data_IF_068293646512
#
_entry.id   IF_068293646512
#
_cell.length_a   1.000
_cell.length_b   1.000
_cell.length_c   1.000
_cell.angle_alpha   90.00
_cell.angle_beta   90.00
_cell.angle_gamma   90.00
#
_symmetry.space_group_name_H-M   'P 1'
#
loop_
_entity.id
_entity.type
_entity.pdbx_description
1 polymer ?
#
# COMPACT_ATOMS: atom_id res chain seq x y z
N UNK A 1 -5.33 -19.64 -41.71
CA UNK A 1 -4.36 -20.85 -42.06
C UNK A 1 -5.54 -22.14 -41.35
N UNK A 2 -5.27 -23.07 -41.81
CA UNK A 2 -5.98 -24.29 -42.16
C UNK A 2 -5.62 -24.51 -40.12
N UNK A 3 -7.07 -25.11 -39.88
CA UNK A 3 -7.11 -25.60 -38.01
C UNK A 3 -6.00 -26.56 -38.22
N UNK A 4 -5.40 -26.96 -36.95
CA UNK A 4 -4.60 -28.20 -36.99
C UNK A 4 -5.50 -29.40 -37.10
N UNK A 5 -5.02 -30.44 -37.77
CA UNK A 5 -5.57 -31.53 -37.73
C UNK A 5 -5.21 -32.13 -36.47
N UNK A 6 -6.36 -33.23 -36.10
CA UNK A 6 -6.56 -33.75 -34.78
C UNK A 6 -5.26 -34.48 -34.55
N UNK A 7 -4.18 -34.95 -33.64
CA UNK A 7 -3.40 -35.46 -33.34
C UNK A 7 -3.73 -36.98 -33.63
N UNK A 8 -2.94 -37.91 -33.91
CA UNK A 8 -2.95 -39.18 -34.20
C UNK A 8 -2.98 -39.70 -33.35
N UNK A 9 -3.91 -40.26 -31.81
CA UNK A 9 -3.21 -41.04 -31.10
C UNK A 9 -2.40 -42.27 -31.77
N UNK A 10 -1.17 -42.37 -30.93
CA UNK A 10 -0.50 -43.10 -30.88
C UNK A 10 -0.88 -44.94 -30.64
N UNK A 11 -0.90 -45.64 -31.22
CA UNK A 11 -1.44 -47.24 -30.28
C UNK A 11 -1.03 -47.10 -29.19
N UNK A 12 -1.21 -46.92 -27.79
CA UNK A 12 -0.39 -47.09 -26.95
C UNK A 12 -0.51 -48.76 -26.55
N UNK A 13 1.01 -49.52 -26.39
CA UNK A 13 0.86 -50.54 -25.83
C UNK A 13 0.71 -51.21 -24.85
N UNK A 14 -0.26 -52.11 -24.27
CA UNK A 14 -0.91 -52.69 -23.20
C UNK A 14 -1.73 -53.60 -23.25
N UNK A 15 -1.58 -54.65 -22.22
CA UNK A 15 -2.27 -55.60 -22.01
C UNK A 15 -3.78 -55.15 -21.28
N UNK A 16 -4.68 -56.27 -22.00
CA UNK A 16 -6.23 -55.71 -21.92
C UNK A 16 -6.64 -55.62 -20.23
N UNK A 17 -5.47 -56.36 -19.21
CA UNK A 17 -5.81 -55.78 -17.89
C UNK A 17 -5.74 -54.11 -17.70
N UNK A 18 -4.08 -53.82 -17.70
CA UNK A 18 -4.08 -52.48 -17.41
C UNK A 18 -5.17 -51.77 -18.29
N UNK A 19 -5.23 -51.72 -19.37
CA UNK A 19 -6.56 -50.88 -20.46
C UNK A 19 -7.70 -50.63 -19.15
N UNK A 20 -8.36 -52.27 -18.94
CA UNK A 20 -9.59 -52.05 -18.16
C UNK A 20 -9.05 -51.56 -16.91
N UNK A 21 -7.96 -51.61 -15.56
CA UNK A 21 -7.82 -50.87 -14.73
C UNK A 21 -7.23 -49.01 -15.21
N UNK A 22 -6.92 -48.66 -16.40
CA UNK A 22 -6.86 -47.44 -16.52
C UNK A 22 -7.99 -46.86 -17.13
N UNK A 23 -9.02 -47.67 -17.75
CA UNK A 23 -10.46 -47.14 -17.77
C UNK A 23 -11.18 -46.74 -16.21
N UNK A 24 -10.79 -47.76 -15.46
CA UNK A 24 -11.67 -48.05 -14.29
C UNK A 24 -11.33 -46.73 -13.42
N UNK A 25 -9.72 -46.48 -13.50
CA UNK A 25 -9.13 -45.51 -12.58
C UNK A 25 -9.05 -43.81 -13.56
N UNK A 26 -9.90 -43.81 -14.78
CA UNK A 26 -10.30 -42.74 -15.30
C UNK A 26 -8.58 -42.41 -16.47
N UNK A 27 -7.87 -42.63 -16.09
CA UNK A 27 -6.50 -42.31 -16.88
C UNK A 27 -6.53 -42.60 -18.37
N UNK A 28 -6.18 -41.50 -18.97
CA UNK A 28 -5.32 -41.90 -20.44
C UNK A 28 -4.28 -42.35 -20.45
N UNK A 29 -4.23 -43.80 -20.86
CA UNK A 29 -3.36 -44.37 -21.23
C UNK A 29 -2.06 -43.60 -22.38
N UNK A 30 -2.44 -42.72 -23.18
CA UNK A 30 -1.62 -41.57 -23.75
C UNK A 30 -0.85 -41.14 -22.83
N UNK A 31 -0.74 -40.58 -21.53
CA UNK A 31 -0.28 -39.77 -20.74
C UNK A 31 0.68 -40.35 -20.00
N UNK A 32 0.64 -41.85 -19.91
CA UNK A 32 1.41 -42.87 -19.17
C UNK A 32 2.43 -42.79 -20.14
N UNK A 33 4.08 -42.55 -19.23
CA UNK A 33 5.25 -42.70 -19.82
C UNK A 33 5.55 -44.53 -19.58
N UNK A 34 5.56 -44.53 -20.95
CA UNK A 34 5.71 -46.62 -20.98
C UNK A 34 6.98 -47.06 -20.84
N UNK A 35 7.15 -48.09 -20.26
CA UNK A 35 8.35 -48.81 -19.88
C UNK A 35 9.61 -48.87 -21.00
N UNK A 36 10.71 -49.20 -20.88
CA UNK A 36 11.56 -49.36 -22.54
C UNK A 36 11.28 -50.07 -23.33
N UNK A 37 10.50 -51.15 -23.09
CA UNK A 37 9.86 -52.05 -24.14
C UNK A 37 8.80 -51.61 -24.71
N UNK A 38 8.48 -50.01 -24.60
CA UNK A 38 7.43 -49.37 -25.39
C UNK A 38 5.74 -49.80 -24.45
N UNK A 39 6.01 -50.69 -23.59
CA UNK A 39 4.41 -50.90 -23.01
C UNK A 39 4.68 -50.15 -21.93
N UNK A 40 3.27 -49.99 -21.76
CA UNK A 40 2.33 -49.48 -20.30
C UNK A 40 2.44 -50.85 -19.14
N UNK A 41 2.84 -50.64 -18.34
CA UNK A 41 2.49 -51.71 -16.97
C UNK A 41 1.63 -51.33 -16.21
N UNK A 42 1.39 -52.40 -14.92
CA UNK A 42 0.60 -51.36 -13.85
C UNK A 42 1.37 -51.38 -12.93
N UNK A 43 2.80 -51.21 -12.85
CA UNK A 43 3.99 -50.26 -12.00
C UNK A 43 3.93 -48.78 -12.52
N UNK A 44 4.33 -48.75 -14.04
CA UNK A 44 3.90 -47.39 -15.16
C UNK A 44 2.72 -46.65 -14.49
N UNK A 45 1.60 -47.33 -14.40
CA UNK A 45 0.29 -46.81 -14.01
C UNK A 45 0.07 -46.33 -12.41
N UNK A 46 0.88 -47.21 -11.79
CA UNK A 46 1.19 -47.25 -10.10
C UNK A 46 1.64 -45.54 -9.76
N UNK A 47 2.82 -45.59 -10.77
CA UNK A 47 3.82 -44.36 -10.63
C UNK A 47 3.36 -42.94 -11.11
N UNK A 48 2.91 -43.04 -12.25
CA UNK A 48 1.61 -42.12 -12.72
C UNK A 48 0.67 -41.32 -11.93
N UNK A 49 -0.08 -42.38 -11.43
CA UNK A 49 -0.92 -42.19 -10.23
C UNK A 49 -0.94 -41.68 -8.91
N UNK A 50 0.62 -41.73 -8.21
CA UNK A 50 1.39 -41.52 -7.45
C UNK A 50 1.82 -40.13 -7.86
N UNK A 51 2.07 -40.02 -8.96
CA UNK A 51 2.90 -38.42 -9.27
C UNK A 51 1.96 -37.69 -9.60
N UNK A 52 0.82 -37.86 -10.09
CA UNK A 52 -0.70 -37.28 -10.12
C UNK A 52 -1.31 -37.15 -9.16
N UNK A 53 -1.18 -38.21 -8.02
CA UNK A 53 -2.06 -37.95 -6.97
C UNK A 53 -2.09 -36.73 -5.83
N UNK A 54 -0.98 -36.09 -6.17
CA UNK A 54 -0.51 -34.79 -5.36
C UNK A 54 -0.96 -33.53 -6.08
N UNK A 55 -0.70 -33.37 -7.10
CA UNK A 55 -1.23 -32.16 -7.94
C UNK A 55 -2.17 -32.33 -8.89
N UNK A 56 -2.95 -31.45 -8.39
CA UNK A 56 -4.41 -31.68 -9.02
C UNK A 56 -3.68 -30.50 -10.27
N UNK A 57 -4.76 -31.07 -11.55
CA UNK A 57 -4.60 -30.51 -13.26
C UNK A 57 -3.89 -29.13 -13.00
N UNK A 58 -3.13 -28.38 -13.21
CA UNK A 58 -2.83 -27.19 -13.50
C UNK A 58 -3.98 -26.52 -14.31
N UNK A 59 -4.06 -25.15 -13.10
CA UNK A 59 -5.93 -24.81 -14.43
C UNK A 59 -5.15 -24.19 -15.44
N UNK A 60 -6.05 -24.40 -16.49
CA UNK A 60 -5.36 -23.96 -18.01
C UNK A 60 -5.77 -22.56 -18.19
N UNK A 61 -4.63 -21.76 -18.38
CA UNK A 61 -4.41 -20.47 -18.78
C UNK A 61 -5.49 -19.62 -18.92
N UNK A 62 -5.63 -18.83 -17.87
CA UNK A 62 -6.79 -17.59 -18.47
C UNK A 62 -6.73 -17.27 -20.30
N UNK A 63 -7.39 -16.55 -20.86
CA UNK A 63 -7.53 -15.97 -21.56
C UNK A 63 -6.68 -14.08 -21.98
N UNK A 64 -5.54 -14.14 -22.54
CA UNK A 64 -5.59 -12.88 -22.76
C UNK A 64 -6.71 -11.43 -22.53
N UNK A 65 -6.36 -10.75 -21.87
CA UNK A 65 -8.03 -9.35 -21.84
C UNK A 65 -7.14 -7.86 -21.91
N UNK A 66 -7.15 -7.55 -23.34
CA UNK A 66 -7.15 -5.97 -23.87
C UNK A 66 -7.79 -5.33 -22.76
N UNK A 67 -7.78 -4.55 -21.82
CA UNK A 67 -8.72 -3.02 -21.49
C UNK A 67 -8.14 -1.95 -22.15
N UNK A 68 -9.05 -0.53 -22.57
CA UNK A 68 -8.98 0.14 -22.94
C UNK A 68 -8.62 0.94 -21.82
N UNK A 69 -7.62 2.25 -21.48
CA UNK A 69 -7.39 2.95 -20.16
C UNK A 69 -7.80 4.29 -20.62
N UNK A 70 -9.32 4.49 -20.12
CA UNK A 70 -10.21 5.65 -20.61
C UNK A 70 -10.61 6.26 -18.92
N UNK A 71 -11.53 7.60 -19.47
CA UNK A 71 -12.06 8.25 -18.21
C UNK A 71 -10.85 8.73 -16.75
N UNK A 72 -11.30 8.48 -15.94
CA UNK A 72 -10.50 9.14 -14.65
C UNK A 72 -8.95 8.62 -14.69
N UNK A 73 -9.03 6.64 -15.09
CA UNK A 73 -7.83 6.05 -15.24
C UNK A 73 -7.12 6.78 -16.16
N UNK A 74 -7.37 7.46 -17.04
CA UNK A 74 -6.42 7.45 -18.02
C UNK A 74 -5.45 9.40 -17.27
N UNK A 75 -6.61 9.83 -16.98
CA UNK A 75 -6.19 10.70 -15.84
C UNK A 75 -5.09 10.57 -15.08
N UNK A 76 -5.52 9.90 -14.47
CA UNK A 76 -4.33 8.98 -13.09
C UNK A 76 -2.66 8.63 -14.05
N UNK A 77 -3.07 8.19 -14.92
CA UNK A 77 -2.26 7.50 -15.48
C UNK A 77 -1.40 8.63 -16.19
N UNK A 78 -1.83 9.46 -17.14
CA UNK A 78 -1.51 11.12 -17.64
C UNK A 78 -0.67 11.97 -16.22
N UNK A 79 -1.18 11.96 -15.07
CA UNK A 79 -0.51 12.76 -14.14
C UNK A 79 0.77 12.24 -13.46
N UNK A 80 0.30 10.89 -13.20
CA UNK A 80 1.21 9.95 -12.78
C UNK A 80 2.67 9.99 -13.18
N UNK A 81 2.08 9.45 -14.64
CA UNK A 81 3.55 9.88 -15.99
C UNK A 81 4.47 10.83 -15.93
N UNK A 82 3.48 12.32 -15.59
CA UNK A 82 4.03 13.60 -15.70
C UNK A 82 4.66 13.46 -14.18
N UNK A 83 4.31 13.19 -13.70
CA UNK A 83 5.36 13.17 -12.12
C UNK A 83 6.00 12.40 -12.17
N UNK A 84 6.53 11.44 -12.46
CA UNK A 84 7.66 10.57 -13.25
C UNK A 84 8.79 10.95 -13.48
N UNK A 85 8.30 11.77 -14.37
CA UNK A 85 9.37 12.29 -16.04
C UNK A 85 9.60 13.36 -15.10
N UNK A 86 8.84 14.43 -14.56
CA UNK A 86 9.09 15.84 -14.48
C UNK A 86 10.36 15.77 -12.94
N UNK A 87 9.52 15.19 -11.64
CA UNK A 87 10.14 14.90 -10.62
C UNK A 87 10.92 14.27 -10.48
N UNK A 88 12.47 14.28 -10.08
CA UNK A 88 13.36 13.50 -9.71
C UNK A 88 13.41 13.27 -8.05
N UNK A 89 12.55 12.10 -7.84
CA UNK A 89 11.93 11.97 -6.79
C UNK A 89 13.31 11.33 -5.83
N UNK A 90 13.40 11.60 -4.45
CA UNK A 90 13.78 10.43 -3.56
C UNK A 90 13.20 9.97 -2.42
N UNK A 91 13.28 8.72 -1.74
CA UNK A 91 12.26 8.65 -0.26
C UNK A 91 13.46 8.49 0.64
N UNK A 92 12.72 8.71 1.52
CA UNK A 92 13.28 8.52 2.83
C UNK A 92 12.63 7.83 3.85
N UNK A 93 13.14 6.94 4.93
CA UNK A 93 12.58 5.95 5.90
C UNK A 93 12.71 5.99 6.88
N UNK A 94 12.01 5.87 7.95
CA UNK A 94 12.15 6.38 9.36
C UNK A 94 11.28 5.03 9.96
N UNK A 95 12.21 4.54 10.91
CA UNK A 95 11.08 3.81 12.01
C UNK A 95 10.55 3.94 13.07
N UNK A 96 9.56 4.33 13.85
CA UNK A 96 8.89 4.91 14.74
C UNK A 96 8.25 3.71 15.92
N UNK A 97 8.42 3.72 16.86
CA UNK A 97 8.32 3.28 17.97
C UNK A 97 6.85 3.50 18.24
N UNK A 98 5.23 3.57 17.54
CA UNK A 98 4.32 3.81 17.87
C UNK A 98 3.64 3.51 19.07
N UNK A 99 4.21 2.64 20.52
CA UNK A 99 3.26 1.99 21.54
C UNK A 99 2.93 2.69 21.99
N UNK A 100 3.22 4.34 22.72
CA UNK A 100 2.89 4.95 23.64
C UNK A 100 1.56 5.52 22.64
N UNK A 101 2.03 6.04 21.41
CA UNK A 101 0.67 6.48 20.95
C UNK A 101 -0.61 5.83 20.62
N UNK A 102 -0.28 4.72 20.32
CA UNK A 102 -1.34 3.63 20.74
C UNK A 102 -1.77 3.33 21.45
N UNK A 103 -1.42 3.33 23.03
CA UNK A 103 -1.60 3.89 24.25
C UNK A 103 -3.07 4.83 23.98
N UNK A 104 -2.05 6.05 23.91
CA UNK A 104 -2.77 6.85 24.20
C UNK A 104 -4.32 7.37 23.49
N UNK A 105 -4.04 6.29 22.09
CA UNK A 105 -5.49 6.34 21.01
C UNK A 105 -6.07 6.31 21.68
N UNK A 106 -6.05 4.46 21.98
CA UNK A 106 -6.93 3.57 23.24
C UNK A 106 -7.37 4.26 24.11
N UNK A 107 -6.69 5.05 25.04
CA UNK A 107 -7.14 5.90 25.97
C UNK A 107 -8.32 7.01 25.56
N UNK A 108 -8.28 7.73 24.68
CA UNK A 108 -9.09 8.73 23.97
C UNK A 108 -9.84 7.69 23.00
N UNK A 109 -10.03 6.52 22.51
CA UNK A 109 -10.57 5.76 21.64
C UNK A 109 -12.28 5.51 23.30
N UNK A 110 -11.59 5.12 24.54
CA UNK A 110 -12.63 4.68 25.62
C UNK A 110 -13.11 5.79 26.01
N UNK A 111 -12.71 7.11 26.33
CA UNK A 111 -13.49 8.24 26.97
C UNK A 111 -14.02 9.11 25.47
N UNK A 112 -14.11 8.81 24.62
CA UNK A 112 -14.85 9.38 23.28
C UNK A 112 -16.44 9.65 23.34
N UNK A 113 -17.22 9.28 24.29
CA UNK A 113 -18.60 9.51 24.03
C UNK A 113 -19.34 9.13 22.41
N UNK A 114 -19.94 9.98 22.59
CA UNK A 114 -20.57 10.32 20.85
C UNK A 114 -19.66 10.71 19.37
N UNK A 115 -18.43 10.99 20.53
CA UNK A 115 -17.32 11.22 19.00
C UNK A 115 -16.80 10.09 18.22
N UNK A 116 -16.13 10.37 16.89
CA UNK A 116 -15.97 9.57 15.90
C UNK A 116 -14.69 8.93 16.62
N UNK A 117 -15.08 7.88 16.55
CA UNK A 117 -13.67 6.84 16.74
C UNK A 117 -12.34 7.33 15.93
N UNK A 118 -11.22 7.24 16.51
CA UNK A 118 -10.16 7.88 16.35
C UNK A 118 -9.39 6.78 15.64
N UNK A 119 -8.87 6.80 14.20
CA UNK A 119 -7.76 6.21 13.73
C UNK A 119 -6.57 6.84 14.07
N UNK A 120 -5.22 6.51 13.76
CA UNK A 120 -4.12 7.02 13.95
C UNK A 120 -3.93 8.06 12.97
N UNK A 121 -4.55 8.20 11.47
CA UNK A 121 -4.39 8.97 10.75
C UNK A 121 -5.09 10.40 11.38
N UNK A 122 -5.81 10.87 12.21
CA UNK A 122 -6.01 12.30 13.16
C UNK A 122 -4.66 12.71 13.81
N UNK A 123 -4.19 11.68 14.52
CA UNK A 123 -3.09 11.83 15.13
C UNK A 123 -1.41 12.35 14.98
N UNK A 124 -1.71 11.50 13.68
CA UNK A 124 -0.35 12.19 12.56
C UNK A 124 -0.66 13.01 11.63
N UNK A 125 -1.92 13.69 11.22
CA UNK A 125 -1.87 14.61 10.70
C UNK A 125 -1.63 15.67 11.35
N UNK A 126 -1.81 15.72 12.64
CA UNK A 126 -1.67 17.31 13.62
C UNK A 126 -0.13 16.78 13.88
N UNK A 127 0.42 16.18 14.12
CA UNK A 127 1.78 15.61 14.31
C UNK A 127 2.73 16.37 12.97
N UNK A 128 2.26 15.92 12.43
CA UNK A 128 2.63 16.92 10.81
C UNK A 128 2.49 18.11 10.77
N UNK A 129 0.90 18.50 10.97
CA UNK A 129 0.45 19.98 10.64
C UNK A 129 1.59 20.75 12.17
N UNK A 130 2.18 20.40 13.28
CA UNK A 130 2.77 20.89 14.31
C UNK A 130 4.19 20.94 13.92
N UNK A 131 4.52 19.83 12.61
CA UNK A 131 6.59 19.74 12.41
C UNK A 131 6.57 20.85 11.61
N UNK A 132 5.42 21.10 10.77
CA UNK A 132 5.92 21.55 9.02
C UNK A 132 6.21 23.34 9.12
N UNK A 133 5.77 23.86 10.54
CA UNK A 133 6.27 25.60 10.88
C UNK A 133 8.18 25.18 10.53
N UNK A 134 8.36 24.12 10.66
CA UNK A 134 9.73 24.56 10.83
C UNK A 134 10.82 24.00 9.76
N UNK A 135 9.99 23.21 8.59
CA UNK A 135 9.96 22.65 7.71
C UNK A 135 8.82 23.09 6.44
N UNK A 136 9.02 24.29 6.18
CA UNK A 136 8.15 25.14 5.03
C UNK A 136 8.42 24.54 3.83
N UNK A 137 9.62 24.40 3.14
CA UNK A 137 9.33 23.46 1.98
C UNK A 137 8.71 22.34 1.88
N UNK A 138 8.24 21.38 2.79
CA UNK A 138 7.25 20.33 2.73
C UNK A 138 6.52 20.37 2.45
N UNK A 139 6.04 21.79 2.71
CA UNK A 139 4.81 22.43 2.73
C UNK A 139 4.43 23.29 1.78
N UNK A 140 4.65 22.74 0.23
CA UNK A 140 4.87 23.48 -0.68
C UNK A 140 4.72 23.20 -2.46
N UNK A 141 4.25 23.99 -3.12
CA UNK A 141 4.15 23.17 -4.94
C UNK A 141 5.40 24.12 -5.47
N UNK A 142 5.76 23.10 -6.40
CA UNK A 142 6.29 23.75 -7.32
C UNK A 142 5.96 23.79 -9.00
N UNK A 143 6.41 24.63 -9.37
CA UNK A 143 5.70 25.34 -10.64
C UNK A 143 7.04 24.91 -11.77
N UNK A 144 7.35 23.94 -12.67
CA UNK A 144 8.26 23.36 -13.48
C UNK A 144 8.72 24.52 -14.47
N UNK A 145 7.53 25.79 -15.14
CA UNK A 145 7.62 26.49 -15.75
C UNK A 145 8.00 27.51 -15.49
N UNK A 146 7.70 28.56 -14.60
CA UNK A 146 8.03 29.26 -13.82
C UNK A 146 9.43 29.18 -12.86
N UNK A 147 9.87 28.04 -12.89
CA UNK A 147 10.87 27.37 -11.90
C UNK A 147 11.14 28.01 -10.42
N UNK A 148 9.48 28.44 -9.78
CA UNK A 148 9.14 29.08 -8.83
C UNK A 148 8.43 28.12 -7.58
N UNK A 149 9.13 27.90 -6.38
CA UNK A 149 8.43 27.63 -5.41
C UNK A 149 7.41 28.39 -4.73
N UNK A 150 6.32 27.34 -4.42
CA UNK A 150 5.40 28.40 -3.54
C UNK A 150 5.05 27.61 -1.75
N UNK A 151 5.53 28.08 -1.04
CA UNK A 151 5.50 27.63 0.51
C UNK A 151 4.17 28.21 0.67
N UNK A 152 3.26 27.34 1.43
CA UNK A 152 2.15 27.62 1.71
C UNK A 152 1.98 27.20 3.40
N UNK A 153 1.59 28.68 4.34
CA UNK A 153 1.10 28.96 5.63
C UNK A 153 0.02 27.61 5.68
N UNK A 154 -1.12 27.86 5.15
CA UNK A 154 -1.82 27.16 5.59
C UNK A 154 -1.75 25.23 4.83
N UNK A 155 -2.18 24.46 5.55
CA UNK A 155 -1.66 22.84 5.45
C UNK A 155 -3.03 22.31 4.40
N UNK A 156 -3.20 22.24 2.96
CA UNK A 156 -3.97 21.34 2.79
C UNK A 156 -3.91 20.25 2.28
N UNK A 157 -4.28 19.19 2.89
CA UNK A 157 -4.02 17.85 3.00
C UNK A 157 -4.53 17.01 2.21
N UNK A 158 -3.91 16.63 1.32
CA UNK A 158 -4.40 15.53 0.05
C UNK A 158 -4.46 14.53 0.99
N UNK A 159 -5.72 13.43 1.15
CA UNK A 159 -5.86 12.00 1.74
C UNK A 159 -6.15 11.26 0.43
N UNK A 160 -5.22 10.28 0.45
CA UNK A 160 -5.06 9.06 -0.81
C UNK A 160 -6.16 8.14 -0.14
N UNK A 161 -7.38 8.18 -1.03
CA UNK A 161 -8.38 6.94 -0.77
C UNK A 161 -9.04 5.66 -1.84
N UNK A 162 -8.92 4.85 -1.89
CA UNK A 162 -9.09 3.77 -2.66
C UNK A 162 -10.78 3.75 -2.61
N UNK A 163 -10.77 3.90 -4.28
CA UNK A 163 -11.78 3.82 -5.05
C UNK A 163 -12.66 2.65 -5.86
N UNK A 164 -13.55 2.39 -6.94
CA UNK A 164 -13.55 1.39 -7.28
C UNK A 164 -13.21 2.04 -8.56
N UNK A 165 -13.14 3.42 -8.95
CA UNK A 165 -13.06 4.12 -9.98
C UNK A 165 -11.26 4.14 -10.26
N UNK A 166 -10.43 4.04 -9.03
CA UNK A 166 -8.93 4.35 -9.25
C UNK A 166 -8.59 4.88 -7.48
N UNK A 167 -7.59 5.46 -7.10
CA UNK A 167 -6.81 6.17 -6.20
C UNK A 167 -7.63 7.55 -6.48
N UNK A 168 -8.10 8.28 -5.54
CA UNK A 168 -8.50 9.44 -5.08
C UNK A 168 -7.80 10.20 -4.20
N UNK A 169 -7.67 11.35 -4.63
CA UNK A 169 -7.00 12.15 -3.21
C UNK A 169 -7.66 13.91 -3.04
N UNK A 170 -8.80 13.03 -2.21
CA UNK A 170 -9.62 14.78 -1.54
C UNK A 170 -8.65 15.47 -0.58
N UNK A 171 -9.14 16.52 -0.50
CA UNK A 171 -8.30 17.47 0.23
C UNK A 171 -8.69 18.05 1.68
N UNK A 172 -8.24 17.83 2.71
CA UNK A 172 -8.45 18.02 3.79
C UNK A 172 -7.67 20.03 4.11
N UNK A 173 -9.06 20.99 4.37
CA UNK A 173 -8.92 22.15 4.10
C UNK A 173 -8.16 22.30 5.52
N UNK A 174 -7.12 23.68 5.74
CA UNK A 174 -6.88 23.90 6.91
C UNK A 174 -6.68 22.66 8.02
N UNK A 175 -5.63 21.93 7.74
CA UNK A 175 -5.54 20.69 8.63
C UNK A 175 -5.30 21.14 10.22
N UNK A 176 -4.23 22.35 9.79
CA UNK A 176 -3.64 22.79 10.85
C UNK A 176 -4.57 23.60 11.60
N UNK A 177 -5.88 23.70 11.69
CA UNK A 177 -7.28 24.79 12.33
C UNK A 177 -7.46 23.56 13.24
N UNK A 178 -7.78 22.26 12.65
CA UNK A 178 -8.77 21.67 12.86
C UNK A 178 -8.27 20.80 14.00
N UNK A 179 -9.18 19.93 15.50
CA UNK A 179 -8.40 19.56 16.20
C UNK A 179 -9.05 17.80 15.86
N UNK A 180 -8.46 16.94 16.71
CA UNK A 180 -8.38 15.31 16.33
C UNK A 180 -9.61 15.09 16.06
N UNK A 181 -10.98 15.54 16.52
CA UNK A 181 -11.96 14.82 16.12
C UNK A 181 -12.59 15.37 15.06
N UNK A 182 -12.70 16.52 14.73
CA UNK A 182 -12.78 17.07 13.68
C UNK A 182 -12.26 16.65 12.50
N UNK A 183 -10.74 16.61 12.60
CA UNK A 183 -10.33 15.30 11.19
C UNK A 183 -10.31 14.31 11.44
N UNK A 184 -11.16 13.49 12.21
CA UNK A 184 -11.25 11.82 11.99
C UNK A 184 -12.97 12.26 11.52
N UNK A 185 -13.76 12.78 11.78
CA UNK A 185 -15.15 13.24 11.26
C UNK A 185 -14.83 13.32 9.54
N UNK A 186 -13.94 14.61 9.28
CA UNK A 186 -13.45 15.30 7.56
C UNK A 186 -13.16 13.88 7.35
N UNK A 187 -11.66 12.91 7.82
CA UNK A 187 -11.08 12.02 7.20
C UNK A 187 -12.31 10.50 6.41
N UNK A 188 -13.58 10.77 7.14
CA UNK A 188 -14.76 9.79 7.24
C UNK A 188 -15.18 10.08 6.10
N UNK A 189 -15.97 11.72 6.44
CA UNK A 189 -16.29 12.31 5.32
C UNK A 189 -16.24 12.29 3.87
N UNK A 190 -14.82 12.71 3.98
CA UNK A 190 -14.04 13.01 2.29
C UNK A 190 -14.04 11.60 1.98
N UNK A 191 -13.42 10.48 2.50
CA UNK A 191 -13.24 9.03 2.14
C UNK A 191 -14.68 8.22 1.42
N UNK A 192 -15.75 8.90 2.00
CA UNK A 192 -16.93 7.96 1.81
C UNK A 192 -17.42 8.84 0.61
N UNK A 193 -17.27 10.28 0.56
CA UNK A 193 -17.35 11.24 -0.49
C UNK A 193 -16.74 10.90 -1.79
N UNK A 194 -15.71 10.19 -1.83
CA UNK A 194 -14.84 9.42 -2.98
C UNK A 194 -15.01 8.65 -3.11
N UNK A 195 -15.85 7.57 -2.18
CA UNK A 195 -16.10 6.21 -2.69
C UNK A 195 -17.38 6.19 -3.62
N UNK A 196 -18.58 7.12 -2.68
CA UNK A 196 -19.76 7.35 -3.41
C UNK A 196 -19.50 7.88 -4.94
N UNK A 197 -18.36 8.57 -5.01
CA UNK A 197 -18.34 9.64 -6.34
C UNK A 197 -18.79 10.71 -6.18
N UNK A 198 -19.36 11.18 -4.63
CA UNK A 198 -19.78 12.58 -4.75
C UNK A 198 -19.15 13.88 -3.65
N UNK A 199 -17.79 13.39 -3.92
CA UNK A 199 -16.89 14.43 -3.95
C UNK A 199 -17.02 15.79 -4.81
N UNK A 200 -17.11 16.54 -4.27
CA UNK A 200 -16.80 18.29 -5.11
C UNK A 200 -15.56 18.34 -5.49
N UNK A 201 -15.21 18.71 -6.83
CA UNK A 201 -14.01 19.32 -7.51
C UNK A 201 -13.32 19.81 -7.00
N UNK A 202 -14.04 20.98 -5.96
CA UNK A 202 -13.21 22.19 -5.22
C UNK A 202 -12.41 21.05 -3.93
N UNK A 203 -13.06 19.88 -3.32
CA UNK A 203 -12.34 18.67 -2.69
C UNK A 203 -11.40 17.89 -2.94
N UNK A 204 -11.16 18.22 -4.38
CA UNK A 204 -10.30 17.19 -5.51
C UNK A 204 -9.01 18.21 -5.87
N UNK A 205 -9.34 19.03 -4.78
CA UNK A 205 -7.92 19.96 -5.83
C UNK A 205 -7.02 21.18 -4.55
N UNK A 206 -6.12 21.76 -4.59
CA UNK A 206 -5.60 22.43 -4.22
C UNK A 206 -4.51 22.16 -2.66
N UNK A 207 -4.70 20.64 -3.17
CA UNK A 207 -3.20 19.96 -1.27
C UNK A 207 -2.22 20.83 -2.00
N UNK A 208 -1.52 20.66 -0.86
CA UNK A 208 -0.60 21.29 -0.43
C UNK A 208 1.35 20.18 -0.01
N UNK A 209 0.38 19.16 0.49
CA UNK A 209 0.91 17.87 0.92
C UNK A 209 -0.01 16.75 0.80
N UNK A 210 0.53 16.05 0.50
CA UNK A 210 -0.55 14.48 0.36
C UNK A 210 0.06 13.50 1.90
N UNK A 211 -1.34 12.81 2.44
CA UNK A 211 -0.79 11.41 2.84
C UNK A 211 -1.62 10.09 2.30
N UNK A 212 -0.48 9.51 2.16
CA UNK A 212 -1.15 7.96 1.73
C UNK A 212 -1.05 6.53 2.44
N UNK A 213 -2.00 6.33 3.27
CA UNK A 213 -2.14 5.22 3.74
C UNK A 213 -3.27 4.11 3.43
N UNK A 214 -2.52 2.66 3.43
CA UNK A 214 -3.12 1.90 2.79
C UNK A 214 -3.81 0.47 4.22
N UNK A 215 -3.62 1.62 5.41
CA UNK A 215 -4.16 0.48 6.52
C UNK A 215 -3.30 -0.52 6.73
N UNK A 216 -3.54 -1.59 7.10
CA UNK A 216 -3.57 -2.85 7.35
C UNK A 216 -2.78 -3.51 6.31
N UNK A 217 -3.26 -3.12 5.19
CA UNK A 217 -2.73 -3.72 3.57
C UNK A 217 -1.15 -2.85 3.56
N UNK A 218 -0.71 -1.69 4.26
CA UNK A 218 0.47 -1.26 4.10
C UNK A 218 1.46 -2.04 4.28
N UNK A 219 2.90 -2.01 3.27
CA UNK A 219 3.83 -2.71 3.39
C UNK A 219 4.43 -2.58 4.73
N UNK A 220 6.19 -3.18 4.73
CA UNK A 220 7.06 -2.30 5.78
C UNK A 220 7.73 -0.69 5.52
N UNK A 221 7.34 -0.43 4.05
CA UNK A 221 8.03 0.63 3.44
C UNK A 221 7.46 1.09 2.05
N UNK A 222 7.50 2.23 2.21
CA UNK A 222 6.92 2.60 0.95
C UNK A 222 7.19 3.72 -0.31
N UNK A 223 7.45 4.01 -1.66
CA UNK A 223 8.26 4.96 -1.95
C UNK A 223 7.25 5.55 -2.92
N UNK A 224 5.36 6.39 -2.61
CA UNK A 224 4.90 6.95 -3.13
C UNK A 224 5.53 8.09 -4.51
N UNK A 225 4.52 7.96 -5.50
CA UNK A 225 4.77 9.06 -6.04
C UNK A 225 4.05 10.37 -5.66
N UNK A 226 4.70 11.73 -5.98
CA UNK A 226 4.57 13.02 -5.77
C UNK A 226 2.83 13.27 -6.36
N UNK A 227 2.26 13.41 -5.79
CA UNK A 227 1.26 14.15 -6.58
C UNK A 227 1.08 15.72 -7.11
N UNK A 228 1.89 15.56 -7.96
CA UNK A 228 2.16 16.94 -8.99
C UNK A 228 0.90 17.99 -8.66
N UNK A 229 1.03 19.24 -8.37
CA UNK A 229 2.22 20.22 -8.38
C UNK A 229 3.10 20.27 -6.90
N UNK A 230 2.57 19.17 -5.98
CA UNK A 230 3.34 19.00 -4.61
C UNK A 230 4.47 18.56 -4.38
N UNK A 231 5.61 18.73 -3.07
CA UNK A 231 6.70 18.57 -3.04
C UNK A 231 6.62 17.57 -2.16
N UNK A 232 5.89 16.98 -1.53
CA UNK A 232 6.65 15.59 -0.65
C UNK A 232 4.94 14.32 -0.63
N UNK A 233 5.61 13.70 -0.46
CA UNK A 233 4.08 12.48 -0.09
C UNK A 233 4.32 11.81 1.16
N UNK A 234 3.68 11.76 2.11
CA UNK A 234 3.97 11.00 3.64
C UNK A 234 3.45 9.52 3.39
N UNK A 235 4.17 8.41 3.57
CA UNK A 235 3.26 7.01 3.70
C UNK A 235 3.56 6.51 5.45
N UNK A 236 2.83 6.61 5.65
CA UNK A 236 2.76 5.93 6.88
C UNK A 236 2.21 4.33 6.87
N UNK A 237 3.15 3.20 7.44
CA UNK A 237 3.37 1.82 6.83
C UNK A 237 2.38 1.43 8.11
N UNK A 238 2.20 -0.24 8.42
CA UNK A 238 1.46 -0.85 8.51
C UNK A 238 2.28 -0.87 10.21
N UNK A 239 1.81 -0.84 11.18
CA UNK A 239 1.79 -1.10 12.58
C UNK A 239 2.31 -2.41 12.61
N UNK A 240 3.63 -3.11 13.45
CA UNK A 240 3.67 -4.30 13.47
C UNK A 240 4.54 -4.54 15.36
N UNK A 241 4.38 -5.52 15.87
CA UNK A 241 4.60 -5.80 16.95
C UNK A 241 5.86 -6.56 16.69
N UNK A 242 7.18 -6.16 17.21
CA UNK A 242 8.77 -6.77 18.02
C UNK A 242 8.79 -6.82 19.38
N UNK A 243 9.76 -7.69 19.35
CA UNK A 243 10.05 -7.62 20.79
C UNK A 243 11.82 -6.59 20.66
N UNK A 244 11.70 -5.69 21.33
CA UNK A 244 12.80 -4.56 21.27
C UNK A 244 13.64 -4.59 22.53
N UNK A 245 14.92 -3.98 22.57
CA UNK A 245 15.06 -4.04 23.90
C UNK A 245 15.13 -2.72 24.34
N UNK A 246 14.41 -2.45 25.63
CA UNK A 246 14.21 -1.06 26.16
C UNK A 246 14.61 -0.71 27.66
N UNK A 247 15.37 -0.04 27.66
CA UNK A 247 15.91 0.58 29.12
C UNK A 247 14.61 1.21 30.21
N UNK A 248 14.30 0.54 31.33
CA UNK A 248 13.35 1.07 31.84
C UNK A 248 14.10 2.28 33.09
N UNK A 249 13.42 3.05 33.25
CA UNK A 249 13.91 4.42 34.26
C UNK A 249 14.77 3.68 35.21
N UNK A 250 15.09 2.41 36.10
CA UNK A 250 15.74 1.48 36.32
C UNK A 250 16.85 2.08 35.86
N UNK A 251 17.56 1.81 34.54
CA UNK A 251 18.49 1.85 34.25
C UNK A 251 18.65 0.04 33.42
N UNK A 252 17.79 -0.45 33.47
CA UNK A 252 17.84 -1.91 33.55
C UNK A 252 17.39 -2.12 32.56
N UNK A 253 17.98 -3.02 31.22
CA UNK A 253 17.41 -3.56 29.97
C UNK A 253 16.32 -4.45 29.61
N UNK A 254 15.43 -4.55 29.15
CA UNK A 254 14.07 -5.86 29.01
C UNK A 254 13.61 -5.92 28.18
N UNK A 255 13.48 -6.48 27.60
CA UNK A 255 13.02 -7.17 25.88
C UNK A 255 11.24 -6.91 26.45
N UNK A 256 10.69 -5.92 25.75
CA UNK A 256 9.35 -5.56 25.59
C UNK A 256 8.57 -5.78 24.56
N UNK A 257 7.81 -6.21 24.33
CA UNK A 257 6.58 -6.08 22.96
C UNK A 257 6.30 -4.49 22.70
N UNK A 258 7.11 -3.90 21.30
CA UNK A 258 6.86 -2.49 21.07
C UNK A 258 6.11 -2.86 19.83
N UNK A 259 5.24 -1.41 19.67
CA UNK A 259 4.46 -1.44 18.39
C UNK A 259 5.24 -0.34 17.27
N UNK A 260 5.95 -0.68 16.35
CA UNK A 260 6.87 -0.20 15.50
C UNK A 260 5.92 0.21 14.21
N UNK A 261 5.94 1.19 13.78
CA UNK A 261 5.87 1.84 12.10
C UNK A 261 6.82 2.69 11.52
N UNK A 262 6.77 2.52 10.43
CA UNK A 262 7.68 3.08 9.16
C UNK A 262 7.32 4.13 8.79
N UNK A 263 7.65 5.55 8.81
CA UNK A 263 7.10 6.75 8.42
C UNK A 263 7.96 6.50 6.95
N UNK A 264 7.27 6.77 5.57
CA UNK A 264 8.20 6.89 4.31
C UNK A 264 7.88 8.07 4.19
N UNK A 265 8.58 8.67 3.31
CA UNK A 265 8.21 10.23 2.60
C UNK A 265 9.53 10.23 0.97
N UNK A 266 8.28 10.34 -0.06
CA UNK A 266 8.90 10.53 -1.29
C UNK A 266 8.70 12.31 -1.37
N UNK A 267 10.09 13.15 -1.52
CA UNK A 267 10.17 14.61 -2.24
C UNK A 267 10.67 14.64 -3.16
N UNK A 268 10.43 15.72 -4.04
CA UNK A 268 10.89 16.93 -5.16
C UNK A 268 12.51 17.20 -4.90
N UNK A 269 13.23 15.84 -5.19
CA UNK A 269 15.07 16.39 -4.74
C UNK A 269 15.58 18.13 -5.66
N UNK A 270 14.52 18.62 -5.93
CA UNK A 270 14.68 19.52 -6.96
C UNK A 270 14.32 21.32 -5.65
N UNK A 271 14.06 20.61 -4.48
CA UNK A 271 13.39 21.61 -3.54
C UNK A 271 13.74 21.02 -2.14
N UNK A 272 13.51 19.71 -2.03
CA UNK A 272 14.06 19.25 -0.80
C UNK A 272 15.10 18.06 -0.61
N UNK A 273 16.26 18.55 -0.06
CA UNK A 273 17.71 17.89 -0.05
C UNK A 273 16.99 16.81 1.10
N UNK A 274 17.69 15.70 1.02
CA UNK A 274 17.90 14.39 2.11
C UNK A 274 18.32 14.88 3.41
N UNK A 275 18.33 16.14 3.96
CA UNK A 275 18.88 16.34 5.05
C UNK A 275 17.73 17.06 5.81
N UNK A 276 16.95 17.62 4.98
CA UNK A 276 15.12 18.21 5.24
C UNK A 276 14.63 17.22 5.21
N UNK A 277 14.51 16.19 4.52
CA UNK A 277 13.88 15.17 4.77
C UNK A 277 13.76 14.79 6.07
N UNK A 278 15.01 14.09 6.26
CA UNK A 278 15.31 13.55 7.12
C UNK A 278 15.15 14.42 8.43
N UNK A 279 15.66 15.32 8.73
CA UNK A 279 15.12 15.99 10.13
C UNK A 279 13.92 16.02 10.11
N UNK A 280 12.90 16.61 9.07
CA UNK A 280 11.74 16.78 9.14
C UNK A 280 10.99 15.51 9.86
N UNK A 281 11.26 14.13 9.06
CA UNK A 281 11.00 12.84 9.43
C UNK A 281 11.35 12.87 11.26
N UNK A 282 12.55 13.27 11.59
CA UNK A 282 12.79 12.66 13.28
C UNK A 282 12.28 13.73 13.58
N UNK A 283 12.37 14.85 13.38
CA UNK A 283 11.04 16.08 14.20
C UNK A 283 9.69 15.52 14.36
N UNK A 284 8.93 14.70 13.49
CA UNK A 284 7.62 14.33 13.58
C UNK A 284 8.02 12.46 13.94
N UNK A 285 9.06 12.01 13.82
CA UNK A 285 9.25 10.81 14.98
C UNK A 285 8.81 11.03 16.17
N UNK A 286 9.92 11.88 17.10
CA UNK A 286 9.79 12.89 18.06
C UNK A 286 8.63 12.58 18.71
N UNK A 287 7.56 13.37 18.16
CA UNK A 287 6.32 13.41 18.28
C UNK A 287 5.15 12.50 18.50
N UNK A 288 5.14 11.42 17.49
CA UNK A 288 5.09 9.89 17.44
C UNK A 288 5.10 9.26 18.51
N UNK A 289 6.73 9.07 18.70
CA UNK A 289 7.19 8.36 20.23
C UNK A 289 7.03 8.75 21.82
N UNK A 290 6.53 10.55 21.31
CA UNK A 290 6.33 10.80 23.06
C UNK A 290 5.01 12.17 22.80
N UNK A 291 4.25 11.30 22.87
CA UNK A 291 2.69 11.70 22.36
C UNK A 291 2.18 12.93 22.96
N UNK A 292 2.36 12.69 23.96
CA UNK A 292 1.64 14.06 24.82
C UNK A 292 2.13 15.13 24.54
N UNK A 293 3.44 15.23 23.71
CA UNK A 293 3.88 16.78 22.71
C UNK A 293 2.60 16.89 21.35
N UNK A 294 1.64 15.75 21.00
CA UNK A 294 1.06 16.15 20.11
C UNK A 294 -0.15 17.17 20.27
N UNK A 295 -0.57 16.96 21.47
CA UNK A 295 -1.67 17.44 22.89
C UNK A 295 -1.59 18.90 23.14
N UNK A 296 -0.28 18.95 23.18
CA UNK A 296 -0.15 20.47 23.92
C UNK A 296 0.43 21.42 22.82
N UNK A 297 0.44 22.81 23.18
CA UNK A 297 0.96 24.22 21.99
C UNK A 297 1.88 24.18 22.05
#
# INVERSE_FOLDING_TARGET
TPAPEPAQHAKVLATPAVRKRAKDLGVDLAQVKPAEDGRVRHGDLDQFLSYNAGYGAAAAPRADEEKKVIGMRRRIAENMAASKRNIPHFSYVEECDVTDLEVLRAQLNSNRGDKPKLTILPLLITAICKTLPDFPMINARYDDEAGVVTRHGAVNLGMAAQTDAGLMVPVIRNAQAQNLWQLANEISRLAEAARSGTAKSEEMQGGTLTVTSLGPLGGVATTPVINRPEVAIIGPNRIIERPMYVTGSDGVERIEKRKLMNISISCDHRVVDGWDAASFVQALKRLLETPALILID
#
